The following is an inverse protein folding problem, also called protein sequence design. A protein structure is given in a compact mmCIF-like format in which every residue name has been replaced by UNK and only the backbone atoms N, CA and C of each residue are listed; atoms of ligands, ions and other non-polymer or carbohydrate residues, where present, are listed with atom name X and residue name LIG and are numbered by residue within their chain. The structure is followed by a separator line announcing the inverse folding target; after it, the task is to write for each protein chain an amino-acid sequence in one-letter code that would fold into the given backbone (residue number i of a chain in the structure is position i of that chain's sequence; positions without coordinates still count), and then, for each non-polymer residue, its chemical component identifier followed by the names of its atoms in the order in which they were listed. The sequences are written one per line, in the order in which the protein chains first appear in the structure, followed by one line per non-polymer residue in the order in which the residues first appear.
data_IF_869183448399
#
_entry.id   IF_869183448399
#
_cell.length_a   1.000
_cell.length_b   1.000
_cell.length_c   1.000
_cell.angle_alpha   90.00
_cell.angle_beta   90.00
_cell.angle_gamma   90.00
#
_symmetry.space_group_name_H-M   'P 1'
#
loop_
_entity.id
_entity.type
_entity.pdbx_description
1 polymer ?
#
# COMPACT_ATOMS: atom_id res chain seq x y z
N UNK A 1 -16.68 29.13 -28.70
CA UNK A 1 -15.51 28.55 -30.18
C UNK A 1 -14.61 27.90 -29.71
N UNK A 2 -13.40 28.76 -28.95
CA UNK A 2 -12.49 27.76 -28.16
C UNK A 2 -12.54 26.94 -27.30
N UNK A 3 -13.52 26.81 -26.87
CA UNK A 3 -13.72 25.47 -25.55
C UNK A 3 -14.50 24.29 -26.62
N UNK A 4 -15.13 24.57 -27.97
CA UNK A 4 -15.28 23.41 -28.65
C UNK A 4 -14.20 22.74 -29.79
N UNK A 5 -13.54 23.82 -29.67
CA UNK A 5 -11.73 23.46 -30.65
C UNK A 5 -10.78 22.73 -29.73
N UNK A 6 -11.12 22.86 -28.36
CA UNK A 6 -10.00 22.45 -27.38
C UNK A 6 -10.54 21.27 -27.03
N UNK A 7 -11.93 20.79 -27.17
CA UNK A 7 -12.77 19.83 -26.93
C UNK A 7 -12.48 18.36 -28.03
N UNK A 8 -12.24 19.08 -29.39
CA UNK A 8 -12.13 18.03 -30.04
C UNK A 8 -10.89 18.05 -30.73
N UNK A 9 -10.08 18.19 -30.23
CA UNK A 9 -8.10 18.06 -29.85
C UNK A 9 -8.25 17.45 -29.20
N UNK A 10 -8.47 17.54 -28.17
CA UNK A 10 -8.45 15.89 -27.11
C UNK A 10 -9.21 15.10 -27.20
N UNK A 11 -10.24 14.84 -27.98
CA UNK A 11 -10.89 13.69 -28.32
C UNK A 11 -10.30 13.08 -29.24
N UNK A 12 -9.01 13.86 -30.45
CA UNK A 12 -8.01 13.23 -31.09
C UNK A 12 -7.37 13.01 -30.44
N UNK A 13 -6.71 13.67 -30.08
CA UNK A 13 -5.36 13.11 -28.54
C UNK A 13 -5.82 11.81 -27.51
N UNK A 14 -6.85 11.36 -27.42
CA UNK A 14 -7.08 10.44 -26.67
C UNK A 14 -7.40 9.27 -27.58
N UNK A 15 -7.76 9.34 -28.97
CA UNK A 15 -7.55 8.30 -30.00
C UNK A 15 -5.97 7.63 -30.04
N UNK A 16 -5.11 8.66 -30.14
CA UNK A 16 -3.79 8.06 -29.71
C UNK A 16 -3.40 6.69 -28.91
N UNK A 17 -4.36 6.30 -27.86
CA UNK A 17 -4.79 5.66 -27.11
C UNK A 17 -5.41 4.18 -27.09
N UNK A 18 -5.76 4.17 -27.89
CA UNK A 18 -7.00 3.25 -28.82
C UNK A 18 -5.82 1.90 -28.67
N UNK A 19 -5.92 0.49 -28.31
CA UNK A 19 -5.06 -0.60 -27.99
C UNK A 19 -4.60 -1.00 -29.42
N UNK A 20 -6.15 -0.92 -30.39
CA UNK A 20 -5.27 -1.05 -31.42
C UNK A 20 -4.53 -0.46 -32.77
N UNK A 21 -3.86 0.15 -32.06
CA UNK A 21 -2.60 1.68 -32.10
C UNK A 21 -1.56 0.93 -31.87
N UNK A 22 -1.09 -0.16 -31.03
CA UNK A 22 0.23 -0.41 -30.28
C UNK A 22 0.17 -2.25 -30.88
N UNK A 23 1.72 -2.48 -30.81
CA UNK A 23 1.75 -3.35 -31.11
C UNK A 23 2.37 -4.29 -30.10
N UNK A 24 2.92 -3.79 -28.83
CA UNK A 24 3.88 -3.59 -27.79
C UNK A 24 3.14 -3.17 -26.54
N UNK A 25 3.63 -3.29 -25.60
CA UNK A 25 3.51 -2.42 -24.19
C UNK A 25 4.58 -1.31 -24.16
N UNK A 26 5.58 -1.48 -24.71
CA UNK A 26 6.99 -0.36 -24.74
C UNK A 26 6.09 0.69 -25.43
N UNK A 27 5.62 0.31 -26.84
CA UNK A 27 4.91 1.43 -27.55
C UNK A 27 4.19 2.30 -26.92
N UNK A 28 2.96 2.09 -26.29
CA UNK A 28 2.00 2.46 -25.26
C UNK A 28 2.95 3.50 -24.58
N UNK A 29 3.61 2.63 -23.45
CA UNK A 29 4.74 3.65 -22.73
C UNK A 29 5.69 4.85 -23.41
N UNK A 30 6.23 4.68 -24.67
CA UNK A 30 6.40 5.62 -25.33
C UNK A 30 5.83 6.46 -26.10
N UNK A 31 4.56 6.34 -26.38
CA UNK A 31 3.74 7.25 -26.27
C UNK A 31 2.99 7.90 -25.58
N UNK A 32 2.76 7.90 -24.31
CA UNK A 32 2.78 8.42 -22.96
C UNK A 32 3.97 9.27 -22.55
N UNK A 33 4.84 8.30 -22.67
CA UNK A 33 6.12 9.55 -22.78
C UNK A 33 6.09 10.84 -22.92
N UNK A 34 6.27 10.87 -24.30
CA UNK A 34 6.40 11.59 -26.04
C UNK A 34 4.96 12.84 -25.30
N UNK A 35 3.92 12.19 -25.49
CA UNK A 35 2.72 13.05 -24.93
C UNK A 35 2.40 13.56 -23.62
N UNK A 36 3.26 13.24 -22.37
CA UNK A 36 3.34 13.96 -21.52
C UNK A 36 3.03 15.43 -20.94
N UNK A 37 3.91 15.97 -22.32
CA UNK A 37 4.31 17.70 -21.94
C UNK A 37 2.87 18.27 -22.67
N UNK A 38 2.09 17.29 -23.47
CA UNK A 38 1.05 18.10 -24.72
C UNK A 38 0.26 19.26 -23.79
N UNK A 39 -0.37 20.22 -24.46
CA UNK A 39 -1.44 20.70 -24.05
C UNK A 39 -2.55 19.95 -23.39
N UNK A 40 -2.89 19.10 -24.03
CA UNK A 40 -3.85 18.26 -23.55
C UNK A 40 -3.66 17.57 -22.19
N UNK A 41 -3.27 17.49 -21.45
CA UNK A 41 -2.38 17.13 -20.37
C UNK A 41 -3.02 17.99 -19.13
N UNK A 42 -3.01 19.50 -19.08
CA UNK A 42 -2.95 20.77 -18.90
C UNK A 42 -4.72 21.04 -19.11
N UNK A 43 -5.06 20.73 -20.42
CA UNK A 43 -6.33 20.48 -20.18
C UNK A 43 -7.30 19.64 -19.34
N UNK A 44 -6.66 18.20 -19.07
CA UNK A 44 -7.15 17.15 -18.36
C UNK A 44 -7.20 17.99 -16.85
N UNK A 45 -6.12 17.80 -16.53
CA UNK A 45 -5.77 18.72 -15.02
C UNK A 45 -6.95 19.50 -14.81
N UNK A 46 -6.91 20.65 -16.02
CA UNK A 46 -7.99 21.64 -15.69
C UNK A 46 -9.96 20.70 -15.64
N UNK A 47 -10.44 20.10 -16.54
CA UNK A 47 -11.51 19.38 -16.83
C UNK A 47 -11.42 18.78 -15.25
N UNK A 48 -10.64 18.23 -14.77
CA UNK A 48 -10.80 17.47 -13.38
C UNK A 48 -10.93 18.10 -12.25
N UNK A 49 -10.74 19.84 -12.71
CA UNK A 49 -11.49 20.15 -11.50
C UNK A 49 -10.29 20.49 -10.23
N UNK A 50 -9.12 20.21 -10.58
CA UNK A 50 -7.58 20.17 -9.66
C UNK A 50 -6.92 21.61 -9.29
N UNK A 51 -7.61 22.52 -10.33
CA UNK A 51 -6.85 23.53 -10.28
C UNK A 51 -8.13 24.92 -9.55
N UNK A 52 -9.15 24.26 -8.96
CA UNK A 52 -9.65 25.04 -7.99
C UNK A 52 -10.39 26.38 -8.06
N UNK A 53 -10.61 26.56 -10.04
CA UNK A 53 -10.92 28.01 -10.66
C UNK A 53 -12.31 27.61 -10.55
N UNK A 54 -13.67 28.02 -9.77
CA UNK A 54 -14.67 27.66 -9.51
C UNK A 54 -15.78 28.12 -11.10
N UNK A 55 -14.84 27.74 -11.73
CA UNK A 55 -15.67 28.31 -13.75
C UNK A 55 -15.93 27.28 -14.69
N UNK A 56 -15.68 25.59 -14.34
CA UNK A 56 -15.40 24.38 -14.65
C UNK A 56 -17.21 23.58 -14.71
N UNK A 57 -17.96 24.24 -15.59
CA UNK A 57 -19.08 23.53 -16.01
C UNK A 57 -19.39 22.10 -16.40
N UNK A 58 -18.24 21.50 -16.09
CA UNK A 58 -18.51 19.84 -16.31
C UNK A 58 -19.38 19.08 -14.73
N UNK A 59 -20.06 17.98 -15.68
CA UNK A 59 -21.10 17.43 -14.44
C UNK A 59 -19.76 16.64 -14.00
N UNK A 60 -20.14 16.80 -12.42
CA UNK A 60 -19.14 16.17 -11.30
C UNK A 60 -19.32 14.45 -11.76
N UNK A 61 -19.74 14.24 -12.55
CA UNK A 61 -20.01 12.66 -12.87
C UNK A 61 -18.10 12.56 -13.33
N UNK A 62 -18.02 13.48 -14.46
CA UNK A 62 -17.08 13.11 -15.35
C UNK A 62 -15.67 13.75 -15.40
N UNK A 63 -15.84 14.53 -13.95
CA UNK A 63 -14.10 14.72 -13.66
C UNK A 63 -13.12 13.49 -12.98
N UNK A 64 -13.81 12.76 -12.57
CA UNK A 64 -13.00 11.83 -11.87
C UNK A 64 -12.28 10.50 -13.22
N UNK A 65 -13.00 10.63 -14.60
CA UNK A 65 -12.37 10.17 -15.43
C UNK A 65 -10.75 10.69 -16.31
N UNK A 66 -11.25 11.90 -16.31
CA UNK A 66 -9.80 12.79 -16.68
C UNK A 66 -8.84 12.84 -15.98
N UNK A 67 -9.08 13.21 -14.29
CA UNK A 67 -8.22 12.78 -13.41
C UNK A 67 -7.07 11.33 -13.66
N UNK A 68 -8.37 10.13 -13.62
CA UNK A 68 -8.21 8.99 -14.35
C UNK A 68 -7.22 8.84 -14.89
N UNK A 69 -7.30 8.87 -16.20
CA UNK A 69 -7.04 9.28 -17.45
C UNK A 69 -5.46 9.95 -17.51
N UNK A 70 -5.67 11.13 -16.78
CA UNK A 70 -4.60 11.50 -16.40
C UNK A 70 -3.27 10.75 -15.61
N UNK A 71 -3.57 10.20 -14.79
CA UNK A 71 -3.11 9.09 -13.91
C UNK A 71 -2.52 7.94 -14.66
N UNK A 72 -3.34 7.73 -15.84
CA UNK A 72 -2.63 6.42 -16.51
C UNK A 72 -2.12 6.74 -17.67
N UNK A 73 -1.89 7.91 -17.61
CA UNK A 73 -1.14 8.49 -19.02
C UNK A 73 0.81 8.72 -18.09
N UNK A 74 0.41 9.12 -17.24
CA UNK A 74 1.55 9.66 -16.25
C UNK A 74 2.37 8.56 -15.67
N UNK A 75 1.42 7.06 -15.60
CA UNK A 75 1.96 5.79 -15.17
C UNK A 75 2.74 4.99 -16.14
N UNK A 76 1.71 5.32 -17.29
CA UNK A 76 2.73 4.75 -18.43
C UNK A 76 4.04 5.44 -18.57
N UNK A 77 3.85 6.81 -18.76
CA UNK A 77 4.81 7.75 -18.88
C UNK A 77 6.32 7.26 -17.98
N UNK A 78 5.68 7.10 -16.62
CA UNK A 78 6.99 6.85 -15.44
C UNK A 78 8.06 6.01 -15.71
N UNK A 79 7.56 4.34 -16.46
CA UNK A 79 8.25 3.51 -16.84
C UNK A 79 9.41 4.01 -17.55
N UNK A 80 9.36 5.02 -18.59
CA UNK A 80 10.38 5.52 -19.60
C UNK A 80 11.58 6.38 -18.78
N UNK A 81 10.37 7.23 -18.10
CA UNK A 81 11.16 8.23 -17.09
C UNK A 81 12.09 7.60 -16.16
N UNK A 82 11.74 6.55 -14.99
CA UNK A 82 12.36 6.39 -14.57
C UNK A 82 13.78 5.87 -15.36
N UNK A 83 13.74 4.58 -15.85
CA UNK A 83 14.91 4.39 -16.80
C UNK A 83 15.47 5.34 -17.55
N UNK A 84 15.17 6.46 -17.41
CA UNK A 84 16.39 7.39 -18.34
C UNK A 84 17.05 8.14 -17.46
N UNK A 85 16.21 8.45 -15.81
CA UNK A 85 16.78 9.23 -14.78
C UNK A 85 17.86 8.01 -13.93
N UNK A 86 17.35 6.87 -14.10
CA UNK A 86 18.09 6.14 -13.57
C UNK A 86 19.71 5.88 -14.47
N UNK A 87 19.28 6.24 -16.11
CA UNK A 87 20.42 5.89 -16.63
C UNK A 87 21.35 7.66 -16.55
N UNK A 88 20.91 8.51 -16.27
CA UNK A 88 21.40 10.15 -16.34
C UNK A 88 22.12 9.89 -15.32
N UNK A 89 21.63 9.32 -13.61
CA UNK A 89 21.94 9.34 -12.49
C UNK A 89 23.31 8.35 -12.33
N UNK A 90 23.34 6.94 -13.29
CA UNK A 90 24.70 6.22 -12.97
C UNK A 90 25.73 7.13 -13.63
N UNK A 91 25.60 7.73 -14.61
CA UNK A 91 26.94 8.49 -14.82
C UNK A 91 27.80 9.59 -13.95
N UNK A 92 26.92 9.99 -12.48
CA UNK A 92 27.16 10.55 -11.41
C UNK A 92 27.13 9.59 -9.90
N UNK A 93 27.27 8.12 -10.07
CA UNK A 93 27.11 7.48 -9.40
C UNK A 93 28.36 6.59 -9.19
N UNK A 94 29.42 6.59 -9.93
CA UNK A 94 29.97 5.36 -10.62
C UNK A 94 31.08 4.85 -9.02
N UNK A 95 31.44 5.64 -8.44
CA UNK A 95 32.51 5.72 -6.93
C UNK A 95 31.67 4.90 -5.91
N UNK A 96 30.35 5.26 -6.14
CA UNK A 96 29.28 4.53 -5.15
C UNK A 96 29.31 3.07 -5.40
N UNK A 97 29.19 2.83 -7.07
CA UNK A 97 28.45 1.47 -7.89
C UNK A 97 30.14 0.36 -7.48
N UNK A 98 31.28 0.84 -7.34
CA UNK A 98 33.01 0.54 -7.34
C UNK A 98 33.16 -0.05 -5.87
N UNK A 99 32.80 1.33 -5.24
CA UNK A 99 32.83 0.65 -3.93
C UNK A 99 31.96 -0.46 -2.81
N UNK A 100 30.73 -0.19 -2.97
CA UNK A 100 29.98 -0.96 -2.38
C UNK A 100 29.04 -2.38 -3.74
N UNK A 101 28.73 -3.26 -2.81
CA UNK A 101 27.98 -4.35 -3.69
C UNK A 101 26.67 -4.38 -3.44
N UNK A 102 25.82 -4.70 -4.46
CA UNK A 102 24.40 -4.77 -4.11
C UNK A 102 24.73 -6.80 -3.80
N UNK A 103 23.74 -7.01 -2.89
CA UNK A 103 23.57 -8.26 -2.30
C UNK A 103 21.87 -8.67 -2.13
N UNK A 104 21.44 -9.79 -2.85
CA UNK A 104 20.02 -10.63 -2.41
C UNK A 104 19.90 -10.52 -1.33
N UNK A 105 18.70 -9.95 -0.19
CA UNK A 105 18.53 -10.63 1.11
C UNK A 105 17.04 -11.64 0.52
N UNK A 106 16.96 -13.10 1.19
CA UNK A 106 15.95 -13.86 0.81
C UNK A 106 14.93 -13.61 1.67
N UNK A 107 14.06 -13.11 1.10
CA UNK A 107 12.58 -13.01 1.79
C UNK A 107 12.62 -14.09 3.24
N UNK A 108 11.75 -13.59 3.97
CA UNK A 108 11.39 -14.36 5.50
C UNK A 108 10.12 -14.71 5.08
N UNK A 109 9.90 -15.84 6.09
CA UNK A 109 8.79 -16.70 5.81
C UNK A 109 7.70 -15.78 6.52
N UNK A 110 6.48 -14.92 6.31
CA UNK A 110 5.36 -14.45 7.02
C UNK A 110 4.80 -15.35 7.96
N UNK A 111 4.01 -14.87 9.37
CA UNK A 111 3.59 -15.96 10.30
C UNK A 111 2.21 -15.72 9.44
N UNK A 112 1.90 -17.39 9.13
CA UNK A 112 0.61 -17.33 8.57
C UNK A 112 -0.60 -16.56 9.56
N UNK A 113 -1.65 -16.73 8.54
CA UNK A 113 -2.79 -15.59 9.21
C UNK A 113 -3.84 -16.93 10.01
N UNK A 114 -4.33 -15.72 11.33
CA UNK A 114 -4.95 -17.27 12.32
C UNK A 114 -6.10 -17.45 11.66
N UNK A 115 -6.49 -18.79 11.59
CA UNK A 115 -8.01 -18.94 11.28
C UNK A 115 -9.33 -17.79 12.17
N UNK A 116 -10.25 -17.23 11.19
CA UNK A 116 -11.24 -16.48 12.18
C UNK A 116 -11.90 -17.22 13.20
N UNK A 117 -12.13 -17.00 14.37
CA UNK A 117 -12.87 -17.86 15.59
C UNK A 117 -14.16 -16.98 16.05
N UNK A 118 -14.77 -17.93 16.73
CA UNK A 118 -16.17 -17.20 17.46
C UNK A 118 -15.84 -15.67 18.05
N UNK A 119 -14.69 -15.23 18.39
CA UNK A 119 -14.34 -13.81 18.81
C UNK A 119 -13.85 -13.23 17.92
N UNK A 120 -14.34 -13.34 16.58
CA UNK A 120 -13.57 -12.67 15.57
C UNK A 120 -14.95 -11.71 14.63
N UNK A 121 -15.83 -11.10 15.82
CA UNK A 121 -16.53 -10.60 15.49
C UNK A 121 -16.67 -8.64 16.21
N UNK A 122 -17.27 -7.99 15.98
CA UNK A 122 -16.81 -6.80 16.37
C UNK A 122 -16.97 -6.21 17.84
N UNK A 123 -18.23 -7.34 18.34
CA UNK A 123 -17.88 -7.39 20.09
C UNK A 123 -16.08 -8.04 20.53
N UNK A 124 -16.02 -8.92 20.12
CA UNK A 124 -14.71 -9.54 20.28
C UNK A 124 -13.46 -8.88 19.75
N UNK A 125 -13.57 -7.98 19.10
CA UNK A 125 -12.75 -7.02 18.84
C UNK A 125 -12.63 -6.21 19.81
N UNK A 126 -13.82 -5.58 19.42
CA UNK A 126 -13.88 -4.45 20.74
C UNK A 126 -13.25 -4.83 21.65
N UNK A 127 -13.96 -6.09 22.91
CA UNK A 127 -13.96 -6.13 23.86
C UNK A 127 -12.05 -6.39 24.36
N UNK A 128 -11.26 -6.52 22.95
CA UNK A 128 -9.43 -6.85 23.19
C UNK A 128 -9.40 -5.37 23.48
N UNK A 129 -9.74 -4.22 22.55
CA UNK A 129 -8.99 -3.21 22.47
C UNK A 129 -9.29 -2.04 23.60
N UNK A 130 -10.70 -2.53 24.10
CA UNK A 130 -11.17 -2.07 25.31
C UNK A 130 -11.98 -2.88 26.02
N UNK A 131 -11.46 -2.69 27.45
CA UNK A 131 -11.79 -3.87 28.28
C UNK A 131 -13.46 -3.68 28.58
N UNK A 132 -14.10 -4.70 28.73
CA UNK A 132 -14.99 -4.94 28.71
C UNK A 132 -16.04 -3.76 29.79
N UNK A 133 -15.54 -3.36 30.70
CA UNK A 133 -15.82 -2.19 32.11
C UNK A 133 -15.46 -1.18 31.18
N UNK A 134 -14.78 -0.06 30.18
CA UNK A 134 -14.52 0.81 29.96
C UNK A 134 -15.73 1.49 29.42
N UNK A 135 -16.03 2.86 30.71
CA UNK A 135 -16.86 3.74 30.14
C UNK A 135 -17.33 4.12 28.27
N UNK A 136 -16.60 3.78 27.51
CA UNK A 136 -16.38 4.26 26.17
C UNK A 136 -16.82 2.92 25.03
N UNK A 137 -17.24 1.77 26.21
CA UNK A 137 -17.67 0.85 25.44
C UNK A 137 -18.91 0.69 24.99
N UNK A 138 -19.75 0.51 25.42
CA UNK A 138 -20.92 0.63 25.08
C UNK A 138 -21.50 1.71 23.45
N UNK A 139 -21.02 2.69 23.94
CA UNK A 139 -21.36 4.00 22.94
C UNK A 139 -20.39 3.71 21.77
N UNK A 140 -19.07 2.65 21.83
CA UNK A 140 -18.51 3.31 21.00
C UNK A 140 -18.85 1.68 20.33
N UNK A 141 -19.71 0.43 20.86
CA UNK A 141 -19.99 -0.85 20.52
C UNK A 141 -21.48 -0.09 19.28
N UNK A 142 -22.23 0.42 19.84
CA UNK A 142 -23.63 1.15 19.71
C UNK A 142 -23.25 1.77 17.93
N UNK A 143 -21.81 2.93 17.75
CA UNK A 143 -22.14 3.40 16.57
C UNK A 143 -21.21 2.23 16.11
N UNK A 144 -20.00 1.34 16.19
CA UNK A 144 -19.88 -0.05 15.52
C UNK A 144 -20.84 -0.85 14.76
N UNK A 145 -22.15 -0.83 15.20
CA UNK A 145 -23.09 -1.80 14.99
C UNK A 145 -24.28 -1.29 13.95
N UNK A 146 -24.46 0.40 14.20
CA UNK A 146 -25.06 1.37 13.40
C UNK A 146 -24.51 1.20 12.15
N UNK A 147 -23.00 1.27 11.95
CA UNK A 147 -22.17 1.30 10.94
C UNK A 147 -22.06 0.43 10.37
N UNK A 148 -21.63 -0.82 10.99
CA UNK A 148 -22.08 -2.44 10.42
C UNK A 148 -22.96 -2.40 9.67
N UNK A 149 -24.37 -1.97 10.36
CA UNK A 149 -25.54 -2.55 8.85
C UNK A 149 -25.69 -1.59 7.97
N UNK A 150 -25.20 -0.70 7.81
CA UNK A 150 -24.78 0.13 6.83
C UNK A 150 -23.38 -0.45 5.32
N UNK A 151 -22.64 -0.90 5.82
CA UNK A 151 -21.40 -1.18 5.29
C UNK A 151 -20.88 -2.53 5.13
N UNK A 152 -21.69 -3.46 5.76
CA UNK A 152 -21.25 -4.81 6.30
C UNK A 152 -19.65 -4.87 6.79
N UNK A 153 -19.56 -4.16 7.39
CA UNK A 153 -18.01 -4.20 8.44
C UNK A 153 -17.69 -5.47 8.95
N UNK A 154 -18.39 -6.10 9.66
CA UNK A 154 -17.76 -7.72 9.95
C UNK A 154 -17.67 -8.67 9.08
N UNK A 155 -18.83 -8.49 7.82
CA UNK A 155 -18.69 -9.40 7.09
C UNK A 155 -16.90 -9.15 6.51
N UNK A 156 -16.56 -7.68 5.59
CA UNK A 156 -15.22 -7.40 5.68
C UNK A 156 -14.33 -7.96 6.38
N UNK A 157 -14.76 -7.79 7.29
CA UNK A 157 -13.68 -8.19 8.62
C UNK A 157 -13.22 -9.57 8.08
N UNK A 158 -14.14 -10.62 8.27
CA UNK A 158 -14.43 -11.75 8.31
C UNK A 158 -13.21 -12.41 7.07
N UNK A 159 -13.83 -11.89 5.82
CA UNK A 159 -13.11 -11.61 4.37
C UNK A 159 -11.60 -11.65 4.70
N UNK A 160 -10.82 -10.71 5.39
CA UNK A 160 -9.66 -10.63 5.67
C UNK A 160 -9.16 -11.74 6.63
N UNK A 161 -9.99 -12.43 6.78
CA UNK A 161 -9.43 -13.98 7.60
C UNK A 161 -9.22 -15.12 6.57
N UNK A 162 -9.86 -15.04 5.59
CA UNK A 162 -9.99 -15.62 4.62
C UNK A 162 -8.25 -16.07 3.55
N UNK A 163 -7.63 -17.16 4.12
CA UNK A 163 -6.62 -17.43 3.37
C UNK A 163 -6.52 -17.26 1.62
N UNK A 164 -7.42 -17.34 1.00
CA UNK A 164 -7.93 -17.25 -0.18
C UNK A 164 -7.63 -15.87 -0.83
N UNK A 165 -8.13 -15.13 0.25
CA UNK A 165 -8.44 -13.80 -0.11
C UNK A 165 -7.14 -12.74 0.22
N UNK A 166 -7.22 -13.17 1.27
CA UNK A 166 -5.53 -11.98 1.71
C UNK A 166 -4.36 -13.26 2.35
N UNK A 167 -3.26 -13.56 1.18
CA UNK A 167 -1.90 -13.90 1.86
C UNK A 167 -1.10 -12.86 2.42
N UNK A 168 -1.15 -13.16 3.91
CA UNK A 168 0.18 -11.87 5.09
C UNK A 168 1.71 -12.36 4.28
N UNK A 169 2.40 -11.27 4.41
CA UNK A 169 3.67 -10.77 3.93
C UNK A 169 4.62 -10.00 4.88
N UNK A 170 5.89 -10.05 4.96
CA UNK A 170 6.62 -9.70 5.67
C UNK A 170 6.98 -8.50 4.55
N UNK A 171 7.00 -7.17 5.17
CA UNK A 171 7.45 -6.24 4.37
C UNK A 171 9.09 -5.93 4.21
N UNK A 172 9.24 -5.41 3.43
CA UNK A 172 10.92 -5.22 2.83
C UNK A 172 11.77 -4.53 4.33
N UNK A 173 11.24 -3.06 4.75
CA UNK A 173 11.80 -2.63 6.23
C UNK A 173 11.77 -3.80 7.44
N UNK A 174 10.60 -4.67 7.12
CA UNK A 174 11.23 -5.69 8.55
C UNK A 174 11.76 -6.22 8.22
N UNK A 175 12.23 -6.86 6.93
CA UNK A 175 12.79 -7.76 6.49
C UNK A 175 14.21 -7.53 6.71
N UNK A 176 14.62 -6.08 6.43
CA UNK A 176 16.43 -5.28 6.25
C UNK A 176 16.11 -5.57 8.25
N UNK A 177 15.22 -5.06 9.13
CA UNK A 177 15.52 -4.76 10.34
C UNK A 177 16.35 -6.09 10.52
N UNK A 178 15.56 -7.29 10.43
CA UNK A 178 15.84 -8.59 11.14
C UNK A 178 17.55 -9.16 10.11
N UNK A 179 17.19 -8.66 9.31
CA UNK A 179 18.53 -9.46 8.55
C UNK A 179 19.97 -8.60 9.14
N UNK A 180 19.90 -7.49 9.57
CA UNK A 180 20.34 -6.80 10.36
C UNK A 180 21.00 -7.30 11.28
N UNK A 181 19.93 -7.56 12.30
CA UNK A 181 19.57 -7.66 13.73
C UNK A 181 19.99 -8.99 13.80
N UNK A 182 19.52 -9.60 13.19
CA UNK A 182 19.95 -11.23 13.64
C UNK A 182 20.59 -11.77 13.17
N UNK A 183 22.04 -11.37 12.37
CA UNK A 183 22.93 -11.61 12.49
C UNK A 183 24.11 -10.49 12.30
N UNK A 184 23.94 -9.74 13.40
CA UNK A 184 24.86 -8.94 14.08
C UNK A 184 26.03 -7.65 13.31
N UNK A 185 25.16 -7.59 12.20
CA UNK A 185 25.64 -6.67 11.27
C UNK A 185 25.74 -5.30 11.37
N UNK A 186 26.85 -4.63 11.13
CA UNK A 186 26.74 -3.24 11.24
C UNK A 186 26.94 -2.35 10.14
N UNK A 187 25.75 -1.09 10.91
CA UNK A 187 25.83 -0.53 9.64
C UNK A 187 27.42 0.48 9.31
N UNK A 188 27.18 0.63 7.94
CA UNK A 188 28.60 1.93 7.21
C UNK A 188 27.96 3.65 8.41
N UNK A 189 29.11 3.26 8.83
CA UNK A 189 29.72 4.79 9.37
C UNK A 189 28.86 5.01 10.99
N UNK A 190 28.22 3.48 11.68
CA UNK A 190 27.32 3.36 12.51
C UNK A 190 25.64 4.22 12.85
N UNK A 191 25.36 4.34 11.20
CA UNK A 191 24.15 4.93 10.98
C UNK A 191 23.59 4.22 10.97
N UNK A 192 22.36 3.56 11.83
CA UNK A 192 21.14 2.38 11.88
C UNK A 192 19.83 2.71 11.13
N UNK A 193 19.91 3.61 9.45
CA UNK A 193 18.88 4.09 8.98
C UNK A 193 19.01 3.20 7.84
N UNK A 194 17.41 2.21 7.83
CA UNK A 194 17.11 1.35 6.78
C UNK A 194 16.66 2.34 5.72
N UNK A 195 16.95 2.69 4.70
CA UNK A 195 16.37 2.96 3.27
C UNK A 195 15.50 2.36 2.77
N UNK A 196 14.43 2.38 2.16
CA UNK A 196 13.39 1.55 1.55
C UNK A 196 13.11 2.47 0.30
N UNK A 197 12.75 2.27 -0.75
CA UNK A 197 12.35 2.87 -1.75
C UNK A 197 10.81 3.44 -1.89
N UNK A 198 10.13 3.92 -0.28
CA UNK A 198 8.91 4.12 -0.44
C UNK A 198 9.11 4.42 1.25
N UNK A 199 8.54 5.33 1.56
CA UNK A 199 8.07 5.47 3.66
C UNK A 199 7.37 3.91 3.80
N UNK A 200 7.79 4.07 4.89
CA UNK A 200 7.14 2.61 5.53
C UNK A 200 5.71 2.78 5.93
N UNK A 201 5.07 1.51 5.85
CA UNK A 201 3.73 1.44 6.46
C UNK A 201 3.69 1.88 7.92
N UNK A 202 2.34 2.26 8.23
CA UNK A 202 2.55 2.11 10.00
C UNK A 202 2.61 1.31 10.52
N UNK A 203 2.43 0.08 10.02
CA UNK A 203 2.88 -1.11 10.63
C UNK A 203 4.40 -1.26 11.36
N UNK A 204 5.33 -1.13 9.95
CA UNK A 204 6.48 -0.97 10.15
C UNK A 204 7.22 0.07 10.89
N UNK A 205 6.78 1.29 11.13
CA UNK A 205 7.10 2.59 11.13
C UNK A 205 6.60 1.97 13.01
N UNK A 206 5.45 1.52 13.72
CA UNK A 206 5.59 1.05 14.80
C UNK A 206 6.41 0.15 15.50
N UNK A 207 6.82 -0.94 14.19
CA UNK A 207 7.03 -1.95 14.43
C UNK A 207 8.84 -1.42 14.76
N UNK A 208 9.71 -0.98 14.01
CA UNK A 208 11.21 0.21 14.26
C UNK A 208 10.78 0.76 15.48
N UNK A 209 9.65 1.46 15.94
CA UNK A 209 9.68 1.90 17.57
C UNK A 209 10.11 1.79 18.59
N UNK A 210 9.32 -0.07 18.42
CA UNK A 210 9.66 -0.55 19.68
C UNK A 210 10.45 -1.94 19.86
N UNK A 211 10.87 -1.90 18.28
CA UNK A 211 12.37 -2.92 18.53
C UNK A 211 13.50 -2.59 19.25
N UNK A 212 14.29 -3.48 19.46
CA UNK A 212 15.17 -3.66 20.92
C UNK A 212 16.38 -2.88 20.27
N UNK A 213 16.45 -2.59 19.04
CA UNK A 213 17.45 -2.87 18.24
C UNK A 213 18.22 -1.02 18.07
N UNK A 214 16.95 -0.19 18.44
CA UNK A 214 17.62 0.84 18.50
C UNK A 214 17.70 1.72 17.23
N UNK A 215 17.56 1.32 15.89
CA UNK A 215 16.97 1.46 15.03
C UNK A 215 16.47 3.11 14.53
N UNK A 216 16.89 3.67 13.03
CA UNK A 216 15.82 4.64 13.15
C UNK A 216 14.49 4.87 12.92
N UNK A 217 13.66 5.32 12.85
CA UNK A 217 12.60 5.38 12.71
C UNK A 217 12.24 5.62 11.52
N UNK A 218 11.67 4.78 10.64
CA UNK A 218 11.79 5.33 9.35
C UNK A 218 10.30 6.50 9.31
N UNK A 219 10.52 7.50 8.06
CA UNK A 219 9.04 8.00 7.99
C UNK A 219 8.04 6.69 6.90
N UNK A 220 7.27 7.92 7.60
CA UNK A 220 6.01 6.58 7.00
C UNK A 220 4.81 7.42 6.19
N UNK A 221 4.50 6.87 5.44
CA UNK A 221 3.21 7.53 4.22
C UNK A 221 1.76 6.83 5.14
N UNK A 222 1.42 6.24 6.29
CA UNK A 222 0.74 6.52 7.40
C UNK A 222 -0.41 5.34 7.27
N UNK A 223 -0.17 4.23 5.96
CA UNK A 223 -1.29 3.72 5.48
C UNK A 223 -1.23 2.20 6.35
N UNK A 224 -1.92 1.25 6.45
CA UNK A 224 -2.37 0.42 7.11
C UNK A 224 -2.70 -0.85 6.35
N UNK A 225 -1.53 -1.86 6.53
CA UNK A 225 -1.58 -2.76 5.14
C UNK A 225 -2.24 -4.23 5.97
N UNK A 226 -3.55 -4.52 5.66
CA UNK A 226 -3.87 -5.82 6.24
C UNK A 226 -3.33 -6.82 5.57
N UNK A 227 -2.46 -7.11 4.92
CA UNK A 227 -1.77 -8.28 4.63
C UNK A 227 0.05 -8.19 4.94
N UNK A 228 0.07 -7.04 6.15
CA UNK A 228 1.43 -7.06 7.16
C UNK A 228 1.06 -7.95 7.92
N UNK A 229 2.49 -8.77 8.16
CA UNK A 229 2.44 -9.35 9.66
C UNK A 229 4.93 -9.48 10.00
N UNK A 230 4.48 -10.12 10.63
CA UNK A 230 5.87 -10.83 11.15
C UNK A 230 6.28 -11.56 10.77
N UNK A 231 7.69 -11.66 10.84
CA UNK A 231 8.28 -12.83 10.29
C UNK A 231 8.58 -14.23 11.28
N UNK A 232 8.58 -15.29 10.43
CA UNK A 232 8.07 -16.28 11.05
C UNK A 232 8.96 -16.79 11.31
N UNK A 233 9.04 -17.10 13.09
CA UNK A 233 10.60 -17.71 13.54
C UNK A 233 10.66 -19.12 13.23
N UNK A 234 11.60 -19.87 12.63
CA UNK A 234 11.70 -21.61 12.15
C UNK A 234 12.50 -22.03 13.04
N UNK A 235 13.10 -21.36 14.43
CA UNK A 235 13.43 -22.50 15.30
C UNK A 235 12.38 -22.56 16.63
N UNK A 236 11.58 -23.09 15.99
CA UNK A 236 10.19 -23.95 16.84
C UNK A 236 8.98 -24.65 16.33
N UNK A 237 9.41 -25.46 15.76
CA UNK A 237 8.19 -26.61 15.19
C UNK A 237 7.59 -26.88 16.32
N UNK A 238 7.50 -26.57 17.37
CA UNK A 238 6.41 -26.30 18.77
C UNK A 238 7.23 -24.99 19.54
N UNK A 239 6.14 -23.99 19.48
CA UNK A 239 6.12 -22.89 20.37
C UNK A 239 7.17 -23.28 21.82
N UNK A 240 8.40 -23.14 22.45
CA UNK A 240 8.66 -22.58 23.56
C UNK A 240 7.97 -21.31 23.69
N UNK A 241 7.72 -21.37 24.71
CA UNK A 241 7.26 -19.80 25.54
C UNK A 241 8.86 -19.43 26.07
N UNK A 242 9.46 -20.11 25.91
CA UNK A 242 10.98 -19.82 26.17
C UNK A 242 11.75 -19.21 25.70
N UNK A 243 11.61 -19.26 24.06
CA UNK A 243 12.58 -18.83 23.23
C UNK A 243 12.53 -17.50 23.20
N UNK A 244 14.39 -16.99 23.48
CA UNK A 244 13.95 -15.64 23.92
C UNK A 244 13.68 -14.58 22.50
N UNK A 245 14.19 -15.55 20.68
CA UNK A 245 13.14 -14.29 20.14
C UNK A 245 12.14 -14.75 19.82
N UNK A 246 11.14 -15.63 20.67
CA UNK A 246 9.87 -15.64 20.69
C UNK A 246 9.15 -14.61 21.43
N UNK A 247 10.13 -14.60 22.74
CA UNK A 247 9.42 -13.51 24.00
C UNK A 247 10.11 -11.97 23.40
N UNK A 248 10.92 -11.67 22.56
CA UNK A 248 11.12 -10.80 22.37
C UNK A 248 9.92 -9.71 20.97
N UNK A 249 9.63 -11.02 20.02
CA UNK A 249 8.89 -10.65 18.96
C UNK A 249 7.54 -10.35 19.38
N UNK A 250 6.72 -11.24 20.87
CA UNK A 250 5.70 -11.01 21.21
C UNK A 250 5.67 -9.79 21.81
N UNK A 251 6.67 -9.58 22.74
CA UNK A 251 6.86 -7.93 22.88
C UNK A 251 6.78 -6.85 22.34
N UNK A 252 7.38 -7.03 21.24
CA UNK A 252 7.17 -5.78 19.72
C UNK A 252 5.69 -5.86 19.63
N UNK A 253 4.95 -7.38 19.43
CA UNK A 253 3.97 -7.45 18.78
C UNK A 253 2.64 -6.61 19.73
N UNK A 254 2.97 -7.11 20.83
CA UNK A 254 1.79 -6.60 22.00
C UNK A 254 2.12 -4.98 22.00
N UNK A 255 2.95 -4.24 22.04
CA UNK A 255 3.42 -3.13 22.09
C UNK A 255 2.97 -2.31 20.85
N UNK A 256 2.85 -3.12 19.86
CA UNK A 256 2.31 -2.44 18.49
C UNK A 256 0.89 -2.30 17.97
N UNK A 257 0.25 -3.74 18.48
CA UNK A 257 -0.97 -3.98 18.83
C UNK A 257 -2.08 -2.86 20.19
N UNK A 258 -1.22 -2.60 21.13
CA UNK A 258 -1.82 -1.64 22.33
C UNK A 258 -1.55 -0.12 21.73
N UNK A 259 -0.76 0.23 20.24
CA UNK A 259 -0.61 1.56 19.75
C UNK A 259 -1.95 1.33 18.98
N UNK A 260 -2.18 0.41 18.25
CA UNK A 260 -2.68 0.45 16.85
C UNK A 260 -4.20 0.63 17.78
N UNK A 261 -4.68 -0.73 18.76
CA UNK A 261 -6.05 -0.31 19.32
C UNK A 261 -6.33 0.91 20.00
N UNK A 262 -5.39 2.08 20.36
CA UNK A 262 -5.44 3.27 20.62
C UNK A 262 -6.07 4.51 19.85
N UNK A 263 -5.22 4.28 18.70
CA UNK A 263 -5.62 4.96 17.13
C UNK A 263 -6.75 4.57 16.88
N UNK A 264 -7.12 3.25 16.40
CA UNK A 264 -8.51 3.41 16.13
C UNK A 264 -9.31 3.24 17.17
N UNK A 265 -9.93 3.54 18.26
CA UNK A 265 -10.48 3.67 19.32
C UNK A 265 -10.33 4.99 19.27
N UNK A 266 -9.25 5.79 19.47
CA UNK A 266 -9.51 7.64 19.07
C UNK A 266 -10.15 7.81 17.39
N UNK A 267 -9.28 7.13 16.65
CA UNK A 267 -10.43 7.23 14.96
C UNK A 267 -12.03 7.25 15.45
N UNK A 268 -12.31 6.11 16.23
CA UNK A 268 -14.04 5.87 16.17
C UNK A 268 -14.36 6.78 16.62
N UNK A 269 -13.37 7.26 18.48
CA UNK A 269 -14.62 8.48 18.93
C UNK A 269 -14.48 10.00 18.10
N UNK A 270 -13.45 10.40 17.26
CA UNK A 270 -13.28 11.29 16.48
C UNK A 270 -14.75 11.50 15.21
N UNK A 271 -14.68 10.18 14.59
CA UNK A 271 -16.20 9.56 13.87
C UNK A 271 -16.99 10.13 14.73
N UNK A 272 -17.43 9.31 15.96
CA UNK A 272 -18.67 9.92 16.59
C UNK A 272 -18.84 10.79 16.62
N UNK A 273 -17.51 11.87 17.14
CA UNK A 273 -18.24 13.53 17.80
C UNK A 273 -18.58 14.15 17.05
N UNK A 274 -17.93 14.10 15.47
CA UNK A 274 -18.61 14.67 14.39
C UNK A 274 -19.80 14.26 14.05
N UNK A 275 -20.23 13.07 13.84
CA UNK A 275 -21.64 12.40 13.83
C UNK A 275 -22.77 13.42 15.05
N UNK A 276 -22.40 13.29 16.07
CA UNK A 276 -23.33 13.87 17.31
C UNK A 276 -23.75 15.15 17.20
N UNK A 277 -22.38 15.75 16.66
CA UNK A 277 -22.31 17.50 16.10
C UNK A 277 -22.30 18.16 14.51
N UNK A 278 -23.10 17.84 14.44
CA UNK A 278 -23.93 18.24 12.79
C UNK A 278 -23.03 19.70 12.63
N UNK A 279 -21.77 20.19 12.38
CA UNK A 279 -21.10 21.68 12.48
C UNK A 279 -22.23 22.18 11.44
N UNK A 280 -22.95 23.55 11.92
CA UNK A 280 -23.41 24.45 11.10
C UNK A 280 -22.60 25.43 10.12
N UNK A 281 -22.17 24.20 9.49
CA UNK A 281 -21.89 24.39 7.97
C UNK A 281 -21.95 23.62 7.01
N UNK A 282 -23.28 23.94 7.27
CA UNK A 282 -23.95 23.14 5.70
C UNK A 282 -23.69 23.95 4.05
N UNK A 283 -22.14 24.32 3.73
CA UNK A 283 -21.23 24.47 2.43
C UNK A 283 -20.91 22.54 2.00
N UNK A 284 -22.06 21.94 1.71
CA UNK A 284 -21.42 21.12 0.47
C UNK A 284 -20.61 20.37 0.20
N UNK A 285 -19.82 19.94 1.05
CA UNK A 285 -19.15 18.90 1.31
C UNK A 285 -18.94 17.26 0.52
N UNK A 286 -18.19 17.68 -0.96
CA UNK A 286 -18.36 16.24 -1.83
C UNK A 286 -18.16 15.05 -0.99
N UNK A 287 -18.97 13.82 -1.28
CA UNK A 287 -18.62 12.09 -1.27
C UNK A 287 -17.99 12.39 -0.73
N UNK A 288 -17.23 12.03 0.63
CA UNK A 288 -16.36 11.29 1.40
C UNK A 288 -16.09 9.60 0.36
N UNK A 289 -15.76 9.39 -0.26
CA UNK A 289 -15.56 7.89 -0.68
C UNK A 289 -14.38 7.83 -1.12
N UNK A 290 -13.86 8.18 0.08
CA UNK A 290 -12.11 7.85 -0.04
C UNK A 290 -11.02 7.95 1.27
N UNK A 291 -11.42 6.99 2.40
CA UNK A 291 -10.20 7.07 3.48
C UNK A 291 -9.71 5.20 3.53
N UNK A 292 -10.42 4.92 2.13
CA UNK A 292 -9.82 3.83 2.08
C UNK A 292 -9.56 3.00 0.61
N UNK A 293 -7.92 3.33 0.23
CA UNK A 293 -7.74 3.34 -1.39
C UNK A 293 -8.04 4.85 -2.01
N UNK A 294 -6.90 5.41 -2.81
CA UNK A 294 -7.02 6.40 -3.36
C UNK A 294 -6.93 8.11 -2.77
N UNK A 295 -6.02 7.91 -1.84
CA UNK A 295 -4.94 9.49 -2.19
C UNK A 295 -3.33 9.30 -2.99
N UNK A 296 -3.55 10.64 -3.65
CA UNK A 296 -2.94 10.77 -4.51
C UNK A 296 -0.92 11.22 -4.03
N UNK A 297 -0.36 10.57 -3.77
CA UNK A 297 1.04 11.15 -3.76
C UNK A 297 1.99 11.17 -4.83
N UNK A 298 2.67 12.03 -5.38
CA UNK A 298 3.44 12.11 -6.58
C UNK A 298 4.72 10.86 -6.61
N UNK A 299 4.93 10.37 -7.78
CA UNK A 299 5.73 9.37 -7.82
C UNK A 299 5.45 8.25 -7.20
N UNK A 300 5.89 7.20 -7.52
CA UNK A 300 6.24 6.05 -6.91
C UNK A 300 4.62 5.02 -6.79
N UNK A 301 4.23 4.64 -7.00
CA UNK A 301 3.34 3.14 -6.70
C UNK A 301 3.15 2.71 -8.14
N UNK A 302 3.80 1.04 -8.28
CA UNK A 302 3.30 0.27 -9.05
C UNK A 302 2.42 -0.56 -8.46
N UNK A 303 2.37 -1.21 -8.92
CA UNK A 303 1.05 -2.40 -8.97
C UNK A 303 1.27 -3.89 -9.02
N UNK A 304 1.61 -4.49 -8.08
CA UNK A 304 1.78 -6.49 -8.15
C UNK A 304 1.47 -6.82 -9.26
N UNK A 305 2.11 -7.12 -10.62
CA UNK A 305 1.70 -8.19 -11.43
C UNK A 305 2.16 -9.35 -11.48
N UNK A 306 1.58 -9.96 -10.51
CA UNK A 306 1.98 -11.56 -10.52
C UNK A 306 1.96 -12.49 -11.76
N UNK A 307 3.10 -11.96 -12.78
CA UNK A 307 3.48 -13.02 -13.80
C UNK A 307 3.59 -14.40 -13.00
N UNK A 308 2.73 -15.75 -13.59
CA UNK A 308 3.30 -16.76 -13.01
C UNK A 308 4.11 -16.74 -14.03
N UNK A 309 5.17 -17.90 -13.61
CA UNK A 309 5.89 -18.63 -14.63
C UNK A 309 5.27 -19.92 -14.99
N UNK A 310 4.75 -19.83 -15.88
CA UNK A 310 4.29 -21.52 -16.53
C UNK A 310 5.31 -22.32 -16.03
N UNK A 311 5.84 -23.50 -15.49
CA UNK A 311 6.57 -24.58 -15.73
C UNK A 311 6.21 -25.18 -17.18
N UNK A 312 6.45 -25.58 -18.38
CA UNK A 312 6.25 -26.14 -19.36
C UNK A 312 6.67 -27.80 -18.84
N UNK A 313 6.23 -28.82 -18.35
CA UNK A 313 6.52 -29.77 -18.28
C UNK A 313 6.61 -30.59 -19.62
N UNK A 314 7.79 -30.66 -20.40
CA UNK A 314 8.23 -31.53 -21.41
C UNK A 314 7.86 -32.76 -20.95
N UNK A 315 7.05 -33.59 -21.11
CA UNK A 315 7.02 -34.79 -21.62
C UNK A 315 7.60 -35.38 -22.49
N UNK A 316 8.82 -35.97 -22.23
CA UNK A 316 9.72 -37.34 -23.47
C UNK A 316 8.94 -38.08 -22.50
N UNK A 317 7.82 -39.12 -23.82
CA UNK A 317 8.24 -40.49 -24.00
C UNK A 317 8.73 -40.84 -25.36
N UNK A 318 9.42 -41.69 -25.00
CA UNK A 318 9.79 -43.24 -25.61
C UNK A 318 10.96 -43.48 -25.29
N UNK A 319 11.09 -45.11 -24.37
CA UNK A 319 10.23 -46.17 -25.50
C UNK A 319 11.06 -46.79 -26.09
N UNK A 320 12.41 -48.11 -25.67
CA UNK A 320 12.97 -49.06 -25.99
C UNK A 320 14.24 -49.37 -26.35
N UNK A 321 14.18 -50.44 -25.79
CA UNK A 321 15.74 -51.77 -25.59
C UNK A 321 16.88 -52.09 -26.02
N UNK A 322 17.57 -52.75 -25.63
CA UNK A 322 18.44 -53.04 -26.35
C UNK A 322 19.90 -53.31 -24.75
N UNK A 323 19.74 -54.66 -24.35
CA UNK A 323 21.00 -55.55 -23.91
C UNK A 323 21.52 -55.36 -22.70
#
# INVERSE_FOLDING_TARGET
MKTLIDQQDLAKWLRQFEFSNFKNLTNICQCAYKVRKDSEMDLLLTLSGELGNGEATIPTTIAPSFRKVRHIVGRLAAYIRTVEAVLDDMHHMGDLLDVFKVAVVPRPTCVPRLQADAHTNLSGILTRMLRAQDPDFTATFEYLSALDAQTGLESQLKDLFDPEKTSPSVHAEIQMLHHFYDNDRKFFAYDNYIATSKPACFCCKLYFRHHPADYVEPDSHEKVYTNWGPICLTSGSRGRRDDPHWIAQRKILNTVIADLDREVVNEIKRRRSLAEHPDTLTELTASSQTLWGDSSDTLYDETDVSVGFGSETHSDSDGGAGI
#
